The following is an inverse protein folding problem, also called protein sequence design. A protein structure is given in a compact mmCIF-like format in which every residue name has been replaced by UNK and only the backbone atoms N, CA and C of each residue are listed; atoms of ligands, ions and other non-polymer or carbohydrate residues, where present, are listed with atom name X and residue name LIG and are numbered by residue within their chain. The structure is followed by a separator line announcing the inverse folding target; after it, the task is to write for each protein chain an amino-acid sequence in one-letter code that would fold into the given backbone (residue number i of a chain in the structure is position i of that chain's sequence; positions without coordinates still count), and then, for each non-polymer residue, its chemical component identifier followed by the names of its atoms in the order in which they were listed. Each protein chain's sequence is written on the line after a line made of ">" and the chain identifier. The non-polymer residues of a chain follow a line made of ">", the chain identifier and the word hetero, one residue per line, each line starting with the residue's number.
data_IF_100327366112
#
_entry.id   IF_100327366112
#
_cell.length_a   1.000
_cell.length_b   1.000
_cell.length_c   1.000
_cell.angle_alpha   90.00
_cell.angle_beta   90.00
_cell.angle_gamma   90.00
#
_symmetry.space_group_name_H-M   'P 1'
#
loop_
_entity.id
_entity.type
_entity.pdbx_description
1 polymer ?
#
# COMPACT_ATOMS: atom_id res chain seq x y z
N UNK A 1 -3.65 -14.12 7.81
CA UNK A 1 -4.07 -13.03 7.31
C UNK A 1 -2.88 -12.07 7.32
N UNK A 2 -1.91 -11.63 6.89
CA UNK A 2 -0.80 -11.17 6.62
C UNK A 2 -1.00 -9.98 5.55
N UNK A 3 -1.87 -10.17 4.66
CA UNK A 3 -1.70 -9.11 3.56
C UNK A 3 -2.67 -7.87 3.95
N UNK A 4 -3.41 -8.23 4.60
CA UNK A 4 -4.62 -7.47 5.36
C UNK A 4 -3.77 -6.58 6.27
N UNK A 5 -2.78 -6.84 7.02
CA UNK A 5 -1.90 -6.12 8.03
C UNK A 5 -0.94 -5.31 7.08
N UNK A 6 -0.29 -5.80 5.60
CA UNK A 6 0.51 -5.05 5.11
C UNK A 6 0.06 -3.85 4.57
N UNK A 7 -1.36 -3.80 4.47
CA UNK A 7 -2.09 -3.26 3.33
C UNK A 7 -2.65 -2.11 4.36
N UNK A 8 -2.78 -2.65 6.19
CA UNK A 8 -2.95 -1.26 6.75
C UNK A 8 -1.55 -0.37 7.03
N UNK A 9 -0.18 -1.66 7.38
CA UNK A 9 0.45 -0.31 7.46
C UNK A 9 1.02 0.47 6.36
N UNK A 10 0.98 0.08 5.16
CA UNK A 10 1.28 0.60 3.69
C UNK A 10 0.05 2.50 4.26
N UNK A 11 -1.04 1.99 4.05
CA UNK A 11 -2.08 2.96 3.98
C UNK A 11 -1.73 4.13 5.69
N UNK A 12 -1.47 3.58 6.61
CA UNK A 12 -1.09 4.46 7.88
C UNK A 12 0.53 4.97 6.95
N UNK A 13 1.60 4.75 6.99
CA UNK A 13 2.54 5.38 6.00
C UNK A 13 1.84 6.17 4.80
N UNK A 14 1.22 6.27 4.38
CA UNK A 14 0.65 6.90 2.74
C UNK A 14 0.11 8.08 3.84
N UNK A 15 -0.70 8.01 4.78
CA UNK A 15 -1.81 8.92 5.38
C UNK A 15 -0.61 9.52 6.16
N UNK A 16 0.04 9.28 6.84
CA UNK A 16 1.38 10.26 7.77
C UNK A 16 2.13 11.05 7.01
N UNK A 17 2.94 10.44 5.66
CA UNK A 17 3.30 10.89 4.47
C UNK A 17 2.30 12.40 3.85
N UNK A 18 0.99 11.75 3.32
CA UNK A 18 0.22 12.71 3.34
C UNK A 18 0.01 14.03 4.23
N UNK A 19 -0.33 13.75 5.24
CA UNK A 19 -0.75 14.46 6.43
C UNK A 19 0.94 15.43 6.66
N UNK A 20 1.82 14.61 6.64
CA UNK A 20 2.98 15.60 6.41
C UNK A 20 3.21 16.99 5.24
N UNK A 21 3.00 16.36 3.98
CA UNK A 21 2.48 17.21 2.68
C UNK A 21 1.33 18.14 3.01
N UNK A 22 1.01 17.79 3.69
CA UNK A 22 -0.71 18.95 3.20
C UNK A 22 -1.64 18.89 2.50
N UNK A 23 -1.08 17.05 1.73
CA UNK A 23 -2.00 16.91 0.94
C UNK A 23 -3.80 16.86 1.53
N UNK A 24 -4.85 16.93 0.48
CA UNK A 24 -6.37 16.47 0.64
C UNK A 24 -6.59 15.46 0.43
N UNK A 25 -5.51 14.86 -0.99
CA UNK A 25 -6.19 13.72 -1.49
C UNK A 25 -4.79 12.93 -1.41
N UNK A 26 -4.63 11.55 -1.94
CA UNK A 26 -3.78 11.07 -2.57
C UNK A 26 -4.30 10.38 -4.17
N UNK A 27 -3.45 10.24 -4.84
CA UNK A 27 -3.98 10.41 -6.41
C UNK A 27 -3.24 8.92 -6.71
N UNK A 28 -2.23 8.70 -5.86
CA UNK A 28 -1.51 7.69 -6.43
C UNK A 28 -0.41 6.89 -5.26
N UNK A 29 -0.61 5.75 -5.13
CA UNK A 29 0.75 4.68 -4.04
C UNK A 29 1.29 3.90 -5.35
N UNK A 30 2.94 3.74 -4.81
CA UNK A 30 3.71 3.18 -5.71
C UNK A 30 4.10 2.30 -4.35
N UNK A 31 3.80 0.77 -4.34
CA UNK A 31 4.61 0.20 -3.71
C UNK A 31 5.59 -0.82 -3.96
N UNK A 32 6.64 -1.03 -3.29
CA UNK A 32 7.42 -2.31 -3.55
C UNK A 32 6.63 -3.38 -3.05
N UNK A 33 6.88 -4.75 -3.72
CA UNK A 33 6.26 -6.19 -2.87
C UNK A 33 7.21 -7.07 -3.55
N UNK A 34 7.89 -7.59 -2.34
CA UNK A 34 8.90 -8.80 -2.20
C UNK A 34 8.20 -9.93 -2.63
N UNK A 35 9.01 -11.02 -3.06
CA UNK A 35 8.42 -12.39 -2.85
C UNK A 35 8.90 -12.86 -0.93
N UNK A 36 7.82 -12.23 -0.51
CA UNK A 36 7.55 -12.76 1.01
C UNK A 36 6.63 -14.38 1.06
N UNK A 37 7.41 -15.22 1.75
CA UNK A 37 6.81 -16.42 1.40
C UNK A 37 7.05 -16.81 3.00
N UNK A 38 6.08 -16.71 4.03
CA UNK A 38 5.85 -17.18 5.28
C UNK A 38 5.07 -17.61 5.67
N UNK A 39 5.55 -19.06 6.29
CA UNK A 39 4.43 -19.85 6.43
C UNK A 39 3.80 -20.76 5.35
N UNK A 40 4.25 -20.58 4.22
CA UNK A 40 3.87 -20.93 2.80
C UNK A 40 2.48 -20.46 2.06
N UNK A 41 2.49 -19.15 3.23
CA UNK A 41 1.72 -18.27 1.64
C UNK A 41 2.35 -16.93 2.05
N UNK A 42 2.17 -16.62 0.37
CA UNK A 42 2.61 -15.53 0.43
C UNK A 42 1.87 -14.24 -0.17
N UNK A 43 2.50 -13.12 0.28
CA UNK A 43 1.62 -11.85 -0.22
C UNK A 43 1.32 -11.61 -1.65
N UNK A 44 0.42 -11.57 -2.12
CA UNK A 44 0.07 -12.02 -3.77
C UNK A 44 -0.01 -9.99 -4.21
N UNK A 45 0.06 -9.88 -5.24
CA UNK A 45 -0.35 -8.23 -5.86
C UNK A 45 -1.46 -8.08 -5.30
N UNK A 46 -2.27 -9.08 -6.05
CA UNK A 46 -4.06 -8.85 -6.46
C UNK A 46 -4.58 -9.06 -4.83
N UNK A 47 -4.06 -9.27 -3.86
CA UNK A 47 -5.08 -9.64 -2.41
C UNK A 47 -4.21 -8.44 -1.84
N UNK A 48 -2.95 -8.12 -1.99
CA UNK A 48 -2.73 -6.86 -1.50
C UNK A 48 -3.07 -5.32 -1.82
N UNK A 49 -3.47 -5.32 -3.25
CA UNK A 49 -4.31 -4.37 -3.97
C UNK A 49 -5.73 -4.37 -3.32
N UNK A 50 -6.34 -5.49 -3.59
CA UNK A 50 -7.99 -5.53 -2.86
C UNK A 50 -7.62 -4.76 -1.55
N UNK A 51 -6.95 -5.38 -0.65
CA UNK A 51 -6.84 -4.85 0.78
C UNK A 51 -7.05 -3.71 0.42
N UNK A 52 -5.76 -3.31 0.06
CA UNK A 52 -5.52 -2.03 0.19
C UNK A 52 -6.28 -0.93 -0.28
N UNK A 53 -7.18 -1.20 -1.54
CA UNK A 53 -8.69 -0.40 -2.05
C UNK A 53 -10.00 -0.52 -0.56
N UNK A 54 -9.85 -1.45 0.13
CA UNK A 54 -10.77 -2.34 0.72
C UNK A 54 -10.64 -0.75 2.09
N UNK A 55 -9.56 -1.15 2.40
CA UNK A 55 -8.63 -0.26 3.83
C UNK A 55 -8.69 1.40 3.85
N UNK A 56 -8.54 1.86 2.30
CA UNK A 56 -8.24 3.30 2.08
C UNK A 56 -9.46 3.54 1.94
N UNK A 57 -11.25 2.99 1.84
CA UNK A 57 -12.09 3.74 1.51
C UNK A 57 -12.51 4.21 3.13
N UNK A 58 -13.05 5.84 2.41
CA UNK A 58 -12.97 6.84 3.84
C UNK A 58 -12.11 7.73 4.17
N UNK A 59 -10.54 7.13 3.66
CA UNK A 59 -9.65 8.26 3.74
C UNK A 59 -8.78 8.79 2.68
N UNK A 60 -8.04 9.66 2.76
CA UNK A 60 -7.43 10.37 1.68
C UNK A 60 -7.35 9.72 0.23
N UNK A 61 -6.80 8.34 0.27
CA UNK A 61 -6.70 7.25 -0.52
C UNK A 61 -7.44 6.98 -1.17
N UNK A 62 -8.74 6.61 -0.99
CA UNK A 62 -9.86 5.86 -1.28
C UNK A 62 -9.75 5.53 -2.71
N UNK A 63 -9.71 6.78 -3.44
CA UNK A 63 -9.73 6.77 -4.75
C UNK A 63 -8.30 6.78 -5.87
N UNK A 64 -7.41 6.18 -4.50
CA UNK A 64 -5.90 6.57 -5.35
C UNK A 64 -5.62 5.43 -6.49
N UNK A 65 -4.64 5.60 -6.99
CA UNK A 65 -4.42 4.48 -7.41
C UNK A 65 -2.97 4.14 -7.17
N UNK A 66 -3.02 2.25 -7.27
CA UNK A 66 -2.35 1.56 -6.99
C UNK A 66 -1.30 1.17 -7.70
N UNK A 67 0.05 1.02 -7.71
CA UNK A 67 1.01 0.46 -8.96
C UNK A 67 2.04 0.08 -7.52
N UNK A 68 2.00 -1.55 -7.83
CA UNK A 68 2.77 -2.73 -7.29
C UNK A 68 3.75 -3.10 -8.09
N UNK A 69 4.77 -2.97 -7.67
CA UNK A 69 6.04 -2.91 -8.47
C UNK A 69 6.81 -4.81 -7.28
N UNK A 70 6.40 -5.69 -8.45
CA UNK A 70 7.49 -6.60 -7.83
C UNK A 70 8.73 -6.71 -7.56
N UNK A 71 9.53 -7.05 -6.62
CA UNK A 71 11.06 -7.09 -6.25
C UNK A 71 11.36 -7.82 -5.51
N UNK A 72 12.97 -8.25 -6.04
CA UNK A 72 13.40 -10.00 -5.55
C UNK A 72 13.81 -9.73 -3.83
N UNK A 73 13.75 -8.56 -2.95
CA UNK A 73 13.95 -8.52 -1.93
C UNK A 73 12.72 -9.11 -1.37
N UNK A 74 13.01 -9.66 0.08
CA UNK A 74 11.60 -9.79 1.01
C UNK A 74 10.47 -8.89 2.02
N UNK A 75 10.43 -7.77 1.10
CA UNK A 75 10.18 -6.84 1.70
C UNK A 75 8.73 -5.98 1.28
N UNK A 76 7.89 -5.45 1.73
CA UNK A 76 6.80 -4.83 1.55
C UNK A 76 6.79 -3.26 2.15
N UNK A 77 7.01 -2.29 1.19
CA UNK A 77 6.85 -0.86 1.61
C UNK A 77 6.36 0.04 0.27
N UNK A 78 5.21 1.38 0.76
CA UNK A 78 5.58 2.52 0.10
C UNK A 78 6.91 3.39 -0.49
N UNK A 79 6.51 3.15 -1.36
CA UNK A 79 8.15 4.10 -2.25
C UNK A 79 7.78 5.22 -3.05
N UNK A 80 6.49 5.59 -2.91
CA UNK A 80 6.21 7.10 -3.62
C UNK A 80 4.80 7.22 -3.84
N UNK A 81 4.18 8.30 -3.30
CA UNK A 81 3.35 8.93 -3.24
C UNK A 81 2.86 10.10 -3.84
N UNK A 82 2.05 10.22 -4.61
CA UNK A 82 1.26 11.63 -5.24
C UNK A 82 0.11 11.68 -4.92
N UNK A 83 -0.04 13.07 -4.46
CA UNK A 83 -1.38 14.07 -4.39
C UNK A 83 -1.40 15.11 -4.25
N UNK A 84 -2.72 16.12 -4.21
CA UNK A 84 -3.29 17.38 -4.04
C UNK A 84 -3.43 17.25 -2.74
#
# INVERSE_FOLDING_TARGET
>A
MHDLLAAKDILDAALKEAERKNLKKITKLVIELGKIIDHGEGISQENLEFNLKMVAKGTLAENAQIVIKGINQPVVRLVELEGE
#
